data_IF_059401621373
#
_entry.id   IF_059401621373
#
_cell.length_a   1.000
_cell.length_b   1.000
_cell.length_c   1.000
_cell.angle_alpha   90.00
_cell.angle_beta   90.00
_cell.angle_gamma   90.00
#
_symmetry.space_group_name_H-M   'P 1'
#
loop_
_entity.id
_entity.type
_entity.pdbx_description
1 polymer ?
#
# COMPACT_ATOMS: atom_id res chain seq x y z
N UNK A 1 2.69 48.63 -8.23
CA UNK A 1 1.19 48.86 -8.71
C UNK A 1 0.07 48.09 -9.81
N UNK A 2 0.00 48.29 -10.99
CA UNK A 2 -0.29 47.18 -11.99
C UNK A 2 0.93 46.04 -12.61
N UNK A 3 2.01 46.61 -12.32
CA UNK A 3 3.08 45.51 -12.48
C UNK A 3 2.99 44.04 -11.59
N UNK A 4 2.99 44.76 -9.87
CA UNK A 4 3.23 44.45 -9.22
C UNK A 4 1.91 43.16 -9.07
N UNK A 5 0.10 43.60 -9.83
CA UNK A 5 -0.81 42.86 -9.09
C UNK A 5 -0.56 41.61 -10.38
N UNK A 6 0.23 42.25 -11.83
CA UNK A 6 0.35 41.45 -12.86
C UNK A 6 1.09 39.84 -12.61
N UNK A 7 1.88 40.58 -11.48
CA UNK A 7 2.73 39.29 -11.27
C UNK A 7 2.47 38.40 -10.15
N UNK A 8 1.64 38.45 -9.34
CA UNK A 8 0.88 38.13 -8.38
C UNK A 8 -0.06 36.98 -9.08
N UNK A 9 -0.50 37.71 -9.98
CA UNK A 9 -1.87 36.72 -11.07
C UNK A 9 -0.87 35.80 -11.56
N UNK A 10 0.32 36.01 -12.10
CA UNK A 10 0.91 34.95 -12.54
C UNK A 10 1.10 33.90 -11.74
N UNK A 11 1.92 34.13 -10.25
CA UNK A 11 2.13 33.34 -9.16
C UNK A 11 0.90 32.20 -9.00
N UNK A 12 -0.26 33.13 -8.72
CA UNK A 12 -1.55 32.46 -8.65
C UNK A 12 -1.97 31.31 -9.40
N UNK A 13 -1.63 31.80 -11.00
CA UNK A 13 -2.03 30.77 -12.26
C UNK A 13 -0.99 29.38 -12.04
N UNK A 14 0.30 30.26 -11.98
CA UNK A 14 0.97 28.78 -11.49
C UNK A 14 1.16 27.78 -10.70
N UNK A 15 0.81 28.12 -9.70
CA UNK A 15 0.41 27.44 -8.11
C UNK A 15 -0.80 26.67 -8.65
N UNK A 16 -1.67 26.92 -9.18
CA UNK A 16 -3.30 26.59 -9.79
C UNK A 16 -2.83 25.86 -10.40
N UNK A 17 -1.90 25.49 -11.55
CA UNK A 17 -1.19 24.94 -12.27
C UNK A 17 -0.44 23.37 -11.33
N UNK A 18 0.23 24.04 -10.91
CA UNK A 18 0.69 22.94 -9.93
C UNK A 18 -0.30 21.71 -8.85
N UNK A 19 -1.28 22.69 -8.63
CA UNK A 19 -1.91 22.13 -7.64
C UNK A 19 -2.71 20.83 -8.37
N UNK A 20 -3.02 21.36 -9.74
CA UNK A 20 -4.00 20.61 -10.41
C UNK A 20 -3.37 19.31 -11.13
N UNK A 21 -1.61 19.63 -11.52
CA UNK A 21 -0.91 18.45 -11.80
C UNK A 21 -1.12 17.51 -10.50
N UNK A 22 -0.37 17.84 -9.20
CA UNK A 22 -0.39 16.94 -7.97
C UNK A 22 -2.01 16.54 -7.98
N UNK A 23 -2.93 17.14 -7.85
CA UNK A 23 -4.35 16.30 -7.99
C UNK A 23 -4.19 15.26 -8.98
N UNK A 24 -3.86 15.27 -10.65
CA UNK A 24 -3.96 14.51 -11.35
C UNK A 24 -3.10 12.96 -11.29
N UNK A 25 -1.81 13.48 -10.79
CA UNK A 25 -1.18 12.50 -10.03
C UNK A 25 -1.38 11.66 -9.03
N UNK A 26 -2.23 12.21 -7.84
CA UNK A 26 -2.68 11.63 -6.61
C UNK A 26 -4.32 10.78 -7.27
N UNK A 27 -5.09 11.37 -8.08
CA UNK A 27 -5.83 10.66 -8.30
C UNK A 27 -5.99 9.17 -9.56
N UNK A 28 -4.46 9.70 -10.78
CA UNK A 28 -3.90 8.20 -10.90
C UNK A 28 -3.06 7.32 -10.34
N UNK A 29 -2.86 7.74 -9.64
CA UNK A 29 -2.08 6.86 -8.56
C UNK A 29 -3.49 6.02 -7.54
N UNK A 30 -4.19 6.86 -7.12
CA UNK A 30 -5.79 6.05 -6.58
C UNK A 30 -6.47 5.63 -6.85
N UNK A 31 -6.46 5.77 -8.63
CA UNK A 31 -7.71 4.79 -9.16
C UNK A 31 -6.88 3.86 -9.63
N UNK A 32 -5.59 3.27 -9.76
CA UNK A 32 -5.16 2.31 -10.03
C UNK A 32 -5.34 1.57 -10.85
N UNK A 33 -6.27 1.92 -11.90
CA UNK A 33 -6.63 1.20 -13.35
C UNK A 33 -5.44 0.92 -14.08
N UNK A 34 -4.47 2.01 -14.05
CA UNK A 34 -3.27 1.97 -15.15
C UNK A 34 -2.30 1.89 -14.78
N UNK A 35 -1.86 1.41 -13.51
CA UNK A 35 -0.66 1.27 -12.79
C UNK A 35 -0.46 -0.67 -12.65
N UNK A 36 0.07 -0.87 -13.94
CA UNK A 36 0.49 -2.22 -14.00
C UNK A 36 1.68 -3.07 -13.29
N UNK A 37 2.81 -2.01 -13.44
CA UNK A 37 4.23 -2.00 -12.68
C UNK A 37 4.49 -0.84 -12.29
N UNK A 38 5.15 -0.90 -11.18
CA UNK A 38 5.95 0.42 -10.40
C UNK A 38 7.14 -0.69 -10.01
N UNK A 39 8.67 0.30 -10.34
CA UNK A 39 9.79 -0.35 -9.93
C UNK A 39 10.43 1.04 -8.93
N UNK A 40 10.92 0.75 -8.06
CA UNK A 40 11.25 1.75 -6.68
C UNK A 40 12.88 1.39 -6.57
N UNK A 41 13.72 2.47 -6.64
CA UNK A 41 14.60 2.50 -6.80
C UNK A 41 15.61 2.88 -5.12
N UNK A 42 17.06 2.09 -4.98
CA UNK A 42 17.61 2.03 -3.74
C UNK A 42 17.47 3.48 -3.11
N UNK A 43 16.71 3.23 -2.03
CA UNK A 43 16.77 4.80 -1.16
C UNK A 43 15.60 5.46 -1.23
N UNK A 44 14.45 5.02 -2.36
CA UNK A 44 13.32 5.64 -2.02
C UNK A 44 12.34 5.00 -1.69
N UNK A 45 12.97 5.15 -0.12
CA UNK A 45 11.53 4.67 0.77
C UNK A 45 10.49 5.11 1.42
N UNK A 46 10.34 6.71 1.05
CA UNK A 46 9.37 7.28 0.93
C UNK A 46 8.86 7.43 -0.24
N UNK A 47 8.74 7.22 -1.38
CA UNK A 47 7.89 7.09 -2.25
C UNK A 47 7.27 5.55 -2.51
N UNK A 48 7.95 4.74 -2.06
CA UNK A 48 7.64 3.24 -2.12
C UNK A 48 6.56 3.36 -0.55
N UNK A 49 6.94 4.12 0.55
CA UNK A 49 5.82 3.69 1.87
C UNK A 49 4.39 4.61 1.33
N UNK A 50 4.50 5.89 0.39
CA UNK A 50 3.48 6.51 -0.05
C UNK A 50 2.68 5.55 -0.78
N UNK A 51 3.05 5.10 -2.12
CA UNK A 51 2.75 4.13 -2.74
C UNK A 51 1.83 3.11 -2.41
N UNK A 52 2.48 2.25 -1.49
CA UNK A 52 1.46 1.10 -0.58
C UNK A 52 0.56 1.56 0.32
N UNK A 53 0.49 2.77 0.78
CA UNK A 53 -0.16 3.48 2.19
C UNK A 53 -1.54 3.69 0.65
N UNK A 54 -1.43 4.39 -0.73
CA UNK A 54 -2.11 4.70 -1.07
C UNK A 54 -3.04 3.22 -1.94
N UNK A 55 -2.28 2.37 -2.03
CA UNK A 55 -2.88 1.20 -2.52
C UNK A 55 -3.67 0.52 -1.21
N UNK A 56 -3.17 0.76 0.03
CA UNK A 56 -3.98 0.07 0.77
C UNK A 56 -5.02 0.86 1.38
N UNK A 57 -5.01 2.37 1.49
CA UNK A 57 -6.48 3.53 1.37
C UNK A 57 -7.56 2.95 0.11
N UNK A 58 -6.98 1.92 -0.96
CA UNK A 58 -8.13 2.14 -1.95
C UNK A 58 -9.22 1.03 -1.05
N UNK A 59 -8.88 0.08 -0.06
CA UNK A 59 -9.62 -1.34 0.20
C UNK A 59 -10.79 -0.18 0.87
N UNK A 60 -11.86 -1.08 0.71
CA UNK A 60 -13.41 -0.34 0.99
C UNK A 60 -13.90 -1.61 2.13
N UNK A 61 -13.21 -2.63 1.97
CA UNK A 61 -14.15 -4.52 2.72
C UNK A 61 -12.88 -4.70 2.90
N UNK A 62 -11.96 -5.31 2.61
CA UNK A 62 -11.15 -6.39 3.16
C UNK A 62 -9.41 -6.11 2.61
N UNK A 63 -8.67 -6.57 3.24
CA UNK A 63 -7.09 -6.88 2.94
C UNK A 63 -6.52 -7.68 3.35
N UNK A 64 -5.79 -8.27 1.93
CA UNK A 64 -4.86 -9.66 2.83
C UNK A 64 -3.44 -9.50 2.39
N UNK A 65 -2.88 -9.05 3.18
CA UNK A 65 -1.09 -9.29 2.84
C UNK A 65 -0.59 -10.69 3.35
N UNK A 66 0.21 -11.27 2.34
CA UNK A 66 0.82 -12.15 2.46
C UNK A 66 2.15 -11.84 2.52
N UNK A 67 2.90 -11.65 4.02
CA UNK A 67 4.65 -11.17 4.13
C UNK A 67 5.01 -12.71 5.09
N UNK A 68 6.21 -12.85 4.54
CA UNK A 68 6.43 -13.39 5.98
C UNK A 68 7.46 -12.57 6.83
N UNK A 69 7.79 -11.78 6.51
CA UNK A 69 8.82 -11.11 7.41
C UNK A 69 7.89 -9.57 8.21
N UNK A 70 6.81 -9.74 8.59
CA UNK A 70 6.27 -9.00 9.37
C UNK A 70 6.30 -8.31 10.81
N UNK A 71 6.35 -6.91 11.05
CA UNK A 71 7.40 -6.62 12.43
C UNK A 71 5.82 -5.08 12.22
N UNK A 72 6.25 -4.40 13.89
CA UNK A 72 5.73 -3.19 14.27
C UNK A 72 5.60 -2.01 12.86
N UNK A 73 6.48 -2.24 11.81
CA UNK A 73 6.60 -1.16 10.64
C UNK A 73 5.65 -1.68 9.55
N UNK A 74 5.73 -3.20 9.91
CA UNK A 74 4.31 -3.44 8.53
C UNK A 74 3.23 -3.05 9.14
N UNK A 75 2.49 -3.06 10.18
CA UNK A 75 1.71 -2.65 10.74
C UNK A 75 1.02 -0.45 11.08
N UNK A 76 2.41 -0.05 10.81
CA UNK A 76 2.41 1.49 11.08
C UNK A 76 2.29 1.64 9.07
N UNK A 77 2.16 0.70 8.26
CA UNK A 77 1.84 1.32 7.28
C UNK A 77 0.13 0.86 6.89
N UNK A 78 0.14 -0.49 7.30
CA UNK A 78 -1.37 -0.99 7.61
C UNK A 78 -2.57 -0.13 7.92
N UNK A 79 -1.99 0.47 9.02
CA UNK A 79 -3.18 1.94 9.59
C UNK A 79 -3.26 2.83 8.96
N UNK A 80 -2.93 3.00 7.09
CA UNK A 80 -3.57 3.70 6.18
C UNK A 80 -5.40 3.06 5.71
N UNK A 81 -5.21 2.35 5.95
CA UNK A 81 -6.62 1.65 5.77
C UNK A 81 -7.85 2.64 6.46
N UNK A 82 -8.85 2.02 5.55
CA UNK A 82 -9.77 2.70 6.12
C UNK A 82 -10.68 2.23 7.37
N UNK A 83 -11.24 2.75 8.27
CA UNK A 83 -11.38 2.28 9.53
C UNK A 83 -11.81 1.20 9.43
N UNK A 84 -12.97 0.42 8.61
CA UNK A 84 -13.86 -0.19 8.57
C UNK A 84 -13.57 -1.86 7.94
N UNK A 85 -12.36 -1.56 6.92
CA UNK A 85 -11.46 -2.83 6.59
C UNK A 85 -10.80 -3.46 7.03
N UNK A 86 -11.18 -4.69 7.12
CA UNK A 86 -10.49 -6.29 7.67
C UNK A 86 -9.40 -6.39 7.20
N UNK A 87 -8.44 -6.76 8.14
CA UNK A 87 -7.23 -6.64 7.72
C UNK A 87 -6.38 -8.58 8.25
N UNK A 88 -6.34 -9.30 6.86
CA UNK A 88 -5.69 -10.67 7.28
C UNK A 88 -4.28 -10.86 6.92
N UNK A 89 -3.55 -10.96 8.03
CA UNK A 89 -1.97 -11.19 7.60
C UNK A 89 -1.77 -12.94 7.33
N UNK A 90 -1.10 -13.08 6.60
CA UNK A 90 -1.12 -14.37 6.37
C UNK A 90 1.34 -14.77 6.10
N UNK A 91 1.64 -15.49 7.20
CA UNK A 91 2.56 -15.14 7.53
C UNK A 91 3.30 -16.26 7.81
N UNK A 92 4.58 -16.40 7.58
CA UNK A 92 5.37 -17.62 8.07
C UNK A 92 6.13 -17.45 9.92
N UNK A 93 6.14 -16.05 9.81
CA UNK A 93 6.22 -15.81 11.70
C UNK A 93 7.96 -15.28 11.38
N UNK A 94 8.30 -14.88 10.53
CA UNK A 94 9.86 -15.07 10.75
C UNK A 94 10.23 -13.62 11.08
N UNK A 95 9.09 -12.85 11.15
CA UNK A 95 9.00 -11.53 11.54
C UNK A 95 9.16 -11.30 13.33
N UNK A 96 8.90 -9.93 13.69
CA UNK A 96 8.71 -9.58 15.43
C UNK A 96 7.62 -9.66 15.41
N UNK A 97 6.36 -9.58 14.47
CA UNK A 97 5.21 -9.09 14.97
C UNK A 97 4.60 -9.91 15.94
N UNK A 98 4.23 -9.76 17.37
CA UNK A 98 3.80 -9.91 18.51
C UNK A 98 2.24 -9.95 19.21
N UNK A 99 1.50 -10.91 19.93
CA UNK A 99 0.28 -10.51 19.89
C UNK A 99 0.02 -9.35 20.91
N UNK A 100 0.93 -8.71 21.58
CA UNK A 100 0.83 -7.31 22.14
C UNK A 100 0.94 -6.64 21.04
N UNK A 101 1.45 -6.55 19.77
CA UNK A 101 1.43 -5.44 19.02
C UNK A 101 0.43 -5.58 18.40
N UNK A 102 -0.47 -6.63 17.87
CA UNK A 102 -1.81 -6.82 17.44
C UNK A 102 -3.11 -6.62 18.09
N UNK A 103 -3.02 -6.56 19.58
CA UNK A 103 -3.65 -6.34 20.14
C UNK A 103 -3.70 -4.60 20.01
N UNK A 104 -2.72 -3.69 20.33
CA UNK A 104 -2.51 -2.98 20.37
C UNK A 104 -3.15 -1.84 19.08
N UNK A 105 -3.24 -2.86 17.74
CA UNK A 105 -3.19 -2.31 16.72
C UNK A 105 -4.76 -2.38 16.57
N UNK A 106 -5.19 -3.66 17.12
CA UNK A 106 -6.87 -3.60 16.51
C UNK A 106 -7.30 -2.69 18.07
N UNK A 107 -7.21 -2.35 19.09
CA UNK A 107 -7.54 -1.48 19.79
C UNK A 107 -8.04 0.07 18.75
N UNK A 108 -6.92 0.54 18.09
CA UNK A 108 -7.56 1.88 17.32
C UNK A 108 -7.78 1.11 16.15
N UNK A 109 -7.38 0.24 14.92
CA UNK A 109 -7.93 -0.24 14.25
C UNK A 109 -8.17 -1.58 13.83
N UNK A 110 -9.56 -1.82 14.52
CA UNK A 110 -9.74 -3.05 13.77
C UNK A 110 -10.17 -3.44 12.66
N UNK A 111 -10.44 -4.33 12.48
CA UNK A 111 -9.88 -5.39 12.68
C UNK A 111 -9.13 -6.52 11.85
N UNK A 112 -7.79 -6.68 12.35
CA UNK A 112 -6.59 -7.01 12.16
C UNK A 112 -6.70 -8.68 12.75
N UNK A 113 -6.61 -9.69 11.90
CA UNK A 113 -6.32 -11.28 11.93
C UNK A 113 -5.08 -11.65 11.46
N UNK A 114 -4.29 -12.45 12.39
CA UNK A 114 -2.84 -13.01 11.35
C UNK A 114 -3.19 -14.91 11.60
N UNK A 115 -2.49 -15.05 10.64
CA UNK A 115 -2.81 -16.65 10.05
C UNK A 115 -0.97 -16.67 9.82
N UNK A 116 -0.49 -18.17 10.27
CA UNK A 116 0.84 -18.67 10.01
C UNK A 116 0.55 -19.88 9.02
N UNK A 117 1.49 -19.52 7.59
CA UNK A 117 1.65 -20.27 6.76
C UNK A 117 2.92 -20.56 6.17
N UNK A 118 3.21 -21.70 5.91
CA UNK A 118 5.16 -21.58 5.44
C UNK A 118 4.18 -21.77 3.98
N UNK A 119 3.31 -21.45 3.26
CA UNK A 119 3.35 -21.87 1.48
C UNK A 119 3.60 -21.07 0.65
N UNK A 120 4.47 -19.56 1.00
CA UNK A 120 4.85 -18.78 0.24
C UNK A 120 6.05 -18.17 0.16
N UNK A 121 6.73 -18.11 -0.98
CA UNK A 121 7.93 -17.40 -0.69
C UNK A 121 8.10 -15.55 -1.21
N UNK A 122 6.68 -15.93 -1.90
CA UNK A 122 6.66 -14.30 -2.39
C UNK A 122 5.92 -13.38 -1.61
N UNK A 123 5.49 -12.11 -1.67
CA UNK A 123 5.26 -11.84 -0.77
C UNK A 123 3.64 -10.68 -2.17
N UNK A 124 2.64 -10.79 -1.49
CA UNK A 124 1.24 -10.07 -2.49
C UNK A 124 0.13 -9.43 -1.36
N UNK A 125 -0.44 -8.53 -2.31
CA UNK A 125 -1.39 -7.69 -0.95
C UNK A 125 -2.55 -7.57 -1.23
N UNK A 126 -3.86 -8.01 -1.76
CA UNK A 126 -4.99 -8.37 -2.25
C UNK A 126 -6.07 -7.21 -1.33
N UNK A 127 -6.53 -6.81 -2.39
CA UNK A 127 -7.26 -5.48 -2.04
C UNK A 127 -9.07 -5.73 -2.46
N UNK A 128 -10.06 -5.90 -1.71
CA UNK A 128 -11.32 -6.65 -1.73
C UNK A 128 -11.54 -7.96 -2.78
N UNK A 129 -10.38 -8.66 -2.45
CA UNK A 129 -10.77 -9.78 -3.28
C UNK A 129 -10.54 -9.77 -4.41
N UNK A 130 -10.08 -8.68 -4.94
CA UNK A 130 -10.45 -8.54 -6.81
C UNK A 130 -9.24 -7.85 -7.06
N UNK A 131 -8.39 -7.69 -6.09
CA UNK A 131 -7.43 -6.70 -7.13
C UNK A 131 -5.78 -7.26 -6.46
N UNK A 132 -5.15 -7.66 -6.76
CA UNK A 132 -3.99 -8.38 -6.15
C UNK A 132 -2.64 -7.71 -6.38
N UNK A 133 -1.48 -8.22 -5.78
CA UNK A 133 -0.30 -6.99 -6.15
C UNK A 133 0.63 -8.14 -5.96
N UNK A 134 1.85 -8.40 -6.60
CA UNK A 134 3.29 -9.00 -6.52
C UNK A 134 3.86 -7.90 -5.62
N UNK A 135 4.63 -8.13 -4.57
CA UNK A 135 5.75 -6.71 -4.17
C UNK A 135 6.99 -7.91 -3.82
N UNK A 136 7.82 -7.06 -4.65
CA UNK A 136 9.25 -7.36 -4.63
C UNK A 136 10.11 -7.70 -3.03
N UNK A 137 9.60 -6.90 -1.87
CA UNK A 137 10.10 -6.78 -1.38
C UNK A 137 8.99 -7.35 -0.09
N UNK A 138 9.73 -7.82 1.26
CA UNK A 138 8.61 -7.33 2.45
C UNK A 138 8.05 -5.65 2.51
N UNK A 139 6.91 -5.66 2.83
CA UNK A 139 6.42 -4.16 3.01
C UNK A 139 7.04 -3.25 4.22
N UNK A 140 7.84 -3.71 5.18
CA UNK A 140 8.05 -3.02 6.56
C UNK A 140 9.73 -2.55 5.66
N UNK A 141 10.17 -3.24 4.91
CA UNK A 141 11.60 -2.77 4.15
C UNK A 141 11.68 -2.33 2.50
N UNK A 142 10.49 -1.65 2.60
CA UNK A 142 9.86 -1.16 1.29
C UNK A 142 11.11 -0.12 0.68
N UNK A 143 11.84 -0.03 -0.34
CA UNK A 143 12.50 0.87 -1.23
C UNK A 143 14.05 1.13 -0.34
N UNK A 144 14.12 0.12 0.84
CA UNK A 144 15.83 0.08 1.28
C UNK A 144 17.00 -0.39 -0.03
N UNK A 145 16.63 -1.59 -0.68
CA UNK A 145 16.62 -2.16 -2.00
C UNK A 145 15.62 -1.48 -2.99
N UNK A 146 16.22 -1.79 -4.63
CA UNK A 146 15.56 -1.67 -5.62
C UNK A 146 14.56 -2.87 -5.22
N UNK A 147 12.67 -2.47 -6.01
CA UNK A 147 12.14 -3.86 -5.89
C UNK A 147 10.80 -3.09 -6.77
N UNK A 148 10.00 -4.18 -7.32
CA UNK A 148 8.66 -4.16 -8.44
C UNK A 148 7.46 -4.21 -7.27
N UNK A 149 6.43 -3.81 -7.54
CA UNK A 149 5.29 -3.81 -7.65
C UNK A 149 4.88 -4.23 -8.43
N UNK A 150 3.82 -5.07 -8.92
CA UNK A 150 3.52 -5.51 -10.10
C UNK A 150 1.84 -5.94 -9.70
N UNK A 151 0.85 -5.77 -10.91
CA UNK A 151 -0.37 -5.97 -10.43
C UNK A 151 -0.63 -7.51 -11.03
N UNK A 152 -1.61 -8.60 -10.36
CA UNK A 152 -1.74 -9.54 -10.97
C UNK A 152 -3.04 -9.24 -11.98
N UNK A 153 -2.25 -10.02 -12.84
CA UNK A 153 -3.76 -8.98 -14.17
C UNK A 153 -5.00 -10.29 -14.26
N UNK A 154 -4.58 -12.01 -13.92
CA UNK A 154 -5.25 -12.80 -13.50
C UNK A 154 -6.53 -12.47 -12.70
N UNK A 155 -7.88 -12.24 -12.71
CA UNK A 155 -8.20 -12.49 -11.78
C UNK A 155 -8.75 -13.94 -10.96
N UNK A 156 -8.46 -14.73 -11.68
CA UNK A 156 -8.38 -16.44 -11.49
C UNK A 156 -7.02 -16.84 -10.47
N UNK A 157 -6.02 -16.51 -10.97
CA UNK A 157 -4.34 -16.28 -10.11
C UNK A 157 -5.08 -15.31 -8.56
N UNK A 158 -5.55 -14.21 -8.18
CA UNK A 158 -6.14 -13.62 -7.34
C UNK A 158 -7.07 -14.41 -6.39
N UNK A 159 -8.22 -15.29 -7.33
CA UNK A 159 -8.72 -16.34 -6.06
C UNK A 159 -7.94 -17.27 -5.64
N UNK A 160 -6.92 -17.79 -6.37
CA UNK A 160 -6.37 -19.16 -6.18
C UNK A 160 -5.31 -18.39 -4.75
N UNK A 161 -4.97 -17.06 -5.07
CA UNK A 161 -3.88 -16.63 -3.73
C UNK A 161 -5.17 -16.85 -2.32
N UNK A 162 -6.10 -15.88 -2.63
CA UNK A 162 -7.11 -16.22 -1.63
C UNK A 162 -7.69 -17.19 -0.95
N UNK A 163 -7.47 -18.21 -1.83
CA UNK A 163 -8.03 -19.69 -1.37
C UNK A 163 -7.35 -20.31 -0.37
N UNK A 164 -5.80 -20.37 -0.80
CA UNK A 164 -4.54 -20.81 -0.44
C UNK A 164 -4.35 -20.10 1.42
N UNK A 165 -5.16 -18.89 1.68
CA UNK A 165 -5.11 -18.14 2.87
C UNK A 165 -5.96 -18.31 3.80
N UNK A 166 -7.01 -18.13 3.45
CA UNK A 166 -8.51 -18.60 3.92
C UNK A 166 -8.54 -20.33 4.60
#
# INVERSE_FOLDING_TARGET
SSDLFSRLDRVELKQLETDKKLEEVFNYIASNTEVKQKIFFDGQIYDAFSFIAVLIGKAQKKLILIDNYVDVNTLNILCKKNISVDVLIATAGKGNLTTKDINKFNAQYPSLSVKTTADFHDRFLIIDDTEGYFIGASIKDAGKKSFSITKVEDGKMVKDLINKVR
#
